data_IF_718450956655
#
_entry.id   IF_718450956655
#
_cell.length_a   1.000
_cell.length_b   1.000
_cell.length_c   1.000
_cell.angle_alpha   90.00
_cell.angle_beta   90.00
_cell.angle_gamma   90.00
#
_symmetry.space_group_name_H-M   'P 1'
#
loop_
_entity.id
_entity.type
_entity.pdbx_description
1 polymer ?
#
# COMPACT_ATOMS: atom_id res chain seq x y z
N UNK A 1 -20.82 15.97 -23.92
CA UNK A 1 -20.71 16.03 -22.20
C UNK A 1 -19.65 16.48 -21.49
N UNK A 2 -20.15 17.85 -20.54
CA UNK A 2 -19.27 18.91 -19.98
C UNK A 2 -18.39 18.24 -19.02
N UNK A 3 -17.21 18.25 -19.34
CA UNK A 3 -16.26 17.96 -17.97
C UNK A 3 -16.43 18.54 -16.47
N UNK A 4 -16.77 17.89 -15.50
CA UNK A 4 -17.24 18.99 -14.87
C UNK A 4 -15.63 19.24 -13.90
N UNK A 5 -15.51 20.74 -13.63
CA UNK A 5 -14.27 20.88 -12.95
C UNK A 5 -13.69 20.21 -11.43
N UNK A 6 -12.61 20.14 -10.86
CA UNK A 6 -12.14 19.69 -9.80
C UNK A 6 -13.72 20.48 -8.54
N UNK A 7 -13.41 21.75 -8.96
CA UNK A 7 -14.06 22.72 -7.38
C UNK A 7 -15.95 22.40 -7.76
N UNK A 8 -16.29 21.55 -8.66
CA UNK A 8 -17.66 21.42 -8.90
C UNK A 8 -17.77 20.02 -8.51
N UNK A 9 -16.79 19.11 -8.80
CA UNK A 9 -16.96 17.84 -8.02
C UNK A 9 -16.49 17.78 -6.56
N UNK A 10 -15.96 18.57 -5.64
CA UNK A 10 -15.42 18.54 -4.70
C UNK A 10 -16.60 19.43 -4.07
N UNK A 11 -17.64 20.12 -4.45
CA UNK A 11 -18.56 20.82 -3.97
C UNK A 11 -20.00 19.60 -3.60
N UNK A 12 -19.96 18.71 -4.55
CA UNK A 12 -20.56 17.76 -4.99
C UNK A 12 -20.72 16.88 -3.52
N UNK A 13 -19.44 16.17 -3.91
CA UNK A 13 -18.58 15.42 -2.73
C UNK A 13 -19.02 15.85 -1.30
N UNK A 14 -19.22 17.23 -0.82
CA UNK A 14 -19.13 17.52 0.35
C UNK A 14 -20.68 17.91 0.94
N UNK A 15 -21.38 18.32 -0.11
CA UNK A 15 -22.88 18.23 0.00
C UNK A 15 -23.73 17.33 0.20
N UNK A 16 -22.88 15.71 -0.22
CA UNK A 16 -23.90 14.48 -0.26
C UNK A 16 -23.17 13.57 1.04
N UNK A 17 -24.41 13.83 2.09
CA UNK A 17 -24.19 12.80 3.33
C UNK A 17 -23.48 11.52 3.19
N UNK A 18 -24.21 11.11 2.38
CA UNK A 18 -23.83 9.55 1.94
C UNK A 18 -22.35 9.81 0.79
N UNK A 19 -21.95 10.41 0.53
CA UNK A 19 -20.45 10.33 -0.33
C UNK A 19 -19.39 9.77 0.67
N UNK A 20 -18.76 8.84 0.39
CA UNK A 20 -17.60 8.45 0.97
C UNK A 20 -16.67 9.19 0.93
N UNK A 21 -15.96 9.45 2.45
CA UNK A 21 -15.03 10.22 2.66
C UNK A 21 -13.45 10.18 1.49
N UNK A 22 -12.91 11.37 1.26
CA UNK A 22 -11.61 10.95 0.31
C UNK A 22 -10.57 9.93 1.20
N UNK A 23 -10.32 9.17 0.56
CA UNK A 23 -9.27 8.25 0.85
C UNK A 23 -8.01 9.40 1.64
N UNK A 24 -7.23 9.34 2.40
CA UNK A 24 -5.81 9.71 2.39
C UNK A 24 -4.97 8.76 1.85
N UNK A 25 -4.11 9.99 1.44
CA UNK A 25 -2.49 9.25 0.91
C UNK A 25 -2.13 8.06 1.87
N UNK A 26 -1.84 8.33 2.82
CA UNK A 26 -1.33 7.25 4.24
C UNK A 26 -2.72 6.14 3.88
N UNK A 27 -3.78 5.67 3.57
CA UNK A 27 -5.20 4.80 3.20
C UNK A 27 -4.71 4.47 1.83
N UNK A 28 -3.96 4.42 0.61
CA UNK A 28 -4.02 4.53 -0.44
C UNK A 28 -2.75 3.91 -0.27
N UNK A 29 -1.93 4.35 0.45
CA UNK A 29 -0.28 3.56 0.93
C UNK A 29 -0.80 2.48 1.78
N UNK A 30 -1.38 2.23 2.49
CA UNK A 30 -1.32 1.18 3.36
C UNK A 30 -2.44 0.19 2.39
N UNK A 31 -3.13 0.14 1.87
CA UNK A 31 -3.88 -0.20 0.82
C UNK A 31 -3.32 -0.65 0.00
N UNK A 32 -1.92 -0.36 -0.88
CA UNK A 32 -1.01 -1.04 -1.91
C UNK A 32 0.11 -1.56 -1.19
N UNK A 33 0.38 -1.63 0.31
CA UNK A 33 1.26 -2.44 1.38
C UNK A 33 0.52 -3.78 1.27
N UNK A 34 -0.77 -3.78 1.57
CA UNK A 34 -1.53 -5.07 1.57
C UNK A 34 -1.30 -5.80 0.22
N UNK A 35 -2.16 -5.14 -0.83
CA UNK A 35 -2.04 -5.54 -1.97
C UNK A 35 -0.93 -6.44 -2.49
N UNK A 36 0.13 -5.81 -2.37
CA UNK A 36 1.49 -6.02 -2.50
C UNK A 36 2.02 -7.43 -2.18
N UNK A 37 1.45 -7.86 -0.55
CA UNK A 37 1.68 -8.90 -0.06
C UNK A 37 0.67 -9.84 -0.87
N UNK A 38 -0.83 -9.56 -0.37
CA UNK A 38 -1.35 -10.31 -1.20
C UNK A 38 -1.39 -11.20 -2.16
N UNK A 39 -0.42 -10.55 -3.03
CA UNK A 39 0.01 -11.11 -4.55
C UNK A 39 0.83 -12.56 -4.09
N UNK A 40 0.85 -12.22 -3.14
CA UNK A 40 2.69 -13.22 -2.45
C UNK A 40 1.66 -14.46 -2.11
N UNK A 41 0.46 -14.43 -2.30
CA UNK A 41 -0.10 -15.43 -1.15
C UNK A 41 0.59 -15.92 0.55
N UNK A 42 1.01 -15.07 0.77
CA UNK A 42 1.46 -15.01 2.11
C UNK A 42 1.07 -14.33 3.35
N UNK A 43 1.08 -14.92 4.43
CA UNK A 43 0.66 -14.01 5.75
C UNK A 43 1.79 -13.10 5.95
N UNK A 44 1.22 -12.01 6.60
CA UNK A 44 1.78 -11.15 7.14
C UNK A 44 3.29 -11.27 7.93
N UNK A 45 3.00 -12.72 8.77
CA UNK A 45 3.97 -13.13 9.48
C UNK A 45 5.37 -13.86 8.15
N UNK A 46 4.71 -14.44 7.15
CA UNK A 46 5.40 -15.38 6.32
C UNK A 46 6.05 -14.25 5.02
N UNK A 47 5.16 -12.80 5.10
CA UNK A 47 5.41 -12.23 4.06
C UNK A 47 6.95 -10.85 4.84
N UNK A 48 6.91 -10.70 6.28
CA UNK A 48 7.99 -10.13 6.86
C UNK A 48 8.97 -10.81 6.95
N UNK A 49 8.87 -12.23 7.17
CA UNK A 49 10.32 -12.81 7.30
C UNK A 49 10.70 -13.53 6.11
N UNK A 50 10.15 -13.38 4.68
CA UNK A 50 10.49 -13.80 3.62
C UNK A 50 11.43 -12.43 2.53
N UNK A 51 10.88 -11.24 3.06
CA UNK A 51 11.33 -9.82 2.49
C UNK A 51 12.11 -9.15 3.76
N UNK A 52 12.55 -9.88 4.53
CA UNK A 52 13.35 -9.12 5.93
C UNK A 52 12.80 -7.64 6.56
N UNK A 53 11.26 -7.64 6.40
CA UNK A 53 10.90 -6.24 6.99
C UNK A 53 10.26 -6.85 8.46
N UNK A 54 10.32 -6.27 9.59
CA UNK A 54 10.19 -6.19 10.81
C UNK A 54 8.31 -6.52 10.64
N UNK A 55 7.80 -7.71 11.26
CA UNK A 55 6.43 -7.97 11.17
C UNK A 55 5.99 -6.46 11.89
N UNK A 56 6.37 -6.11 13.01
CA UNK A 56 5.20 -4.71 13.53
C UNK A 56 5.75 -3.76 12.67
N UNK A 57 6.60 -3.39 12.30
CA UNK A 57 6.67 -2.20 10.89
C UNK A 57 5.72 -2.80 9.52
N UNK A 58 5.25 -3.50 9.01
CA UNK A 58 4.22 -4.35 7.88
C UNK A 58 3.03 -4.04 8.53
N UNK A 59 2.70 -4.40 10.01
CA UNK A 59 1.51 -4.00 10.60
C UNK A 59 1.61 -2.93 10.31
N UNK A 60 1.75 -1.49 10.72
CA UNK A 60 1.70 -0.54 11.04
C UNK A 60 1.49 0.12 9.62
N UNK A 61 1.89 -0.38 8.55
CA UNK A 61 2.45 0.00 7.56
C UNK A 61 0.77 -0.05 6.58
N UNK A 62 -0.02 -1.62 6.88
CA UNK A 62 -0.90 -2.09 6.37
C UNK A 62 -2.45 -1.30 7.08
N UNK A 63 -1.87 -0.99 8.33
CA UNK A 63 -2.78 -0.01 8.90
C UNK A 63 -2.79 1.39 9.22
N UNK A 64 -2.24 1.76 8.17
CA UNK A 64 -2.34 3.31 7.92
C UNK A 64 -1.40 4.00 9.24
N UNK A 65 -0.86 3.12 10.40
CA UNK A 65 -0.58 4.26 11.27
C UNK A 65 1.21 4.82 10.94
N UNK A 66 1.66 3.95 10.06
CA UNK A 66 2.97 4.79 9.26
C UNK A 66 3.37 4.73 7.88
N UNK A 67 3.61 5.67 7.65
CA UNK A 67 4.18 5.63 5.74
C UNK A 67 5.45 4.74 6.09
N UNK A 68 5.22 3.95 4.79
CA UNK A 68 6.70 3.70 4.38
C UNK A 68 7.60 5.28 3.76
N UNK A 69 8.82 4.94 3.75
CA UNK A 69 10.16 5.77 3.32
C UNK A 69 10.28 5.39 2.14
N UNK A 70 10.78 6.13 1.20
CA UNK A 70 10.87 6.29 0.14
C UNK A 70 11.72 4.83 -0.14
N UNK A 71 12.77 4.37 0.53
CA UNK A 71 13.41 2.79 0.08
C UNK A 71 12.68 1.92 0.50
N UNK A 72 11.48 1.80 1.23
CA UNK A 72 10.76 0.90 1.60
C UNK A 72 9.53 0.63 0.37
N UNK A 73 9.51 1.92 -0.11
CA UNK A 73 8.60 1.74 -0.98
C UNK A 73 8.94 1.48 -2.83
N UNK A 74 10.28 1.72 -2.75
CA UNK A 74 11.18 1.56 -3.74
C UNK A 74 11.58 -0.28 -3.50
N UNK A 75 11.55 -0.80 -2.59
CA UNK A 75 11.82 -2.44 -2.30
C UNK A 75 10.29 -2.92 -2.25
N UNK A 76 9.67 -2.33 -1.85
CA UNK A 76 7.62 -2.71 -2.23
C UNK A 76 7.77 -2.85 -3.78
N UNK A 77 8.14 -2.01 -4.71
CA UNK A 77 7.95 -2.00 -6.17
C UNK A 77 8.56 -3.06 -6.68
N UNK A 78 9.38 -3.29 -6.36
CA UNK A 78 10.65 -4.30 -6.55
C UNK A 78 9.64 -5.81 -6.31
N UNK A 79 9.16 -6.02 -5.01
CA UNK A 79 8.79 -7.28 -5.05
C UNK A 79 7.01 -7.54 -5.44
N UNK A 80 6.90 -6.13 -5.64
CA UNK A 80 5.29 -6.16 -6.80
C UNK A 80 5.56 -7.48 -8.08
N UNK A 81 6.73 -6.59 -8.65
CA UNK A 81 7.07 -7.15 -10.00
C UNK A 81 7.41 -8.10 -10.08
N UNK A 82 8.43 -8.77 -9.02
CA UNK A 82 8.89 -10.49 -9.27
C UNK A 82 9.36 -10.68 -7.79
N UNK A 83 8.61 -10.93 -7.04
CA UNK A 83 8.71 -11.79 -5.72
C UNK A 83 9.39 -13.00 -5.67
N UNK A 84 9.68 -13.88 -6.85
CA UNK A 84 10.47 -14.89 -6.38
C UNK A 84 11.94 -14.58 -6.94
N UNK A 85 12.15 -13.81 -7.25
CA UNK A 85 13.56 -12.90 -7.97
C UNK A 85 14.20 -12.07 -6.73
N UNK A 86 13.27 -11.26 -5.89
CA UNK A 86 13.63 -11.18 -4.49
C UNK A 86 13.86 -12.06 -3.30
N UNK A 87 13.00 -12.96 -3.69
CA UNK A 87 13.50 -13.72 -2.46
C UNK A 87 14.69 -14.61 -2.65
N UNK A 88 15.09 -15.12 -3.90
CA UNK A 88 16.41 -15.82 -4.19
C UNK A 88 17.40 -14.73 -3.98
N UNK A 89 17.51 -13.69 -4.42
CA UNK A 89 18.49 -12.90 -3.77
C UNK A 89 18.94 -12.97 -2.27
N UNK A 90 17.53 -12.68 -1.70
CA UNK A 90 18.10 -12.99 -0.25
C UNK A 90 17.86 -13.95 0.09
N UNK A 91 17.64 -15.46 -0.34
CA UNK A 91 18.46 -16.93 0.50
C UNK A 91 20.08 -16.45 -0.20
N UNK A 92 20.68 -15.52 -0.69
CA UNK A 92 21.83 -16.17 -0.80
C UNK A 92 23.14 -15.01 -0.25
N UNK A 93 22.05 -14.10 0.37
CA UNK A 93 22.64 -13.12 2.08
C UNK A 93 23.04 -13.63 2.56
#
# INVERSE_FOLDING_TARGET
>A
MRRMTEAEIEQAIASDPDAASPMTDAKITAARVQWVRRRTGLSQSQFAAAFRIPLRTLQEWEQARREPDATALAYLTVIERDPPAVQRALETA
#
